data_IF_045169176394
#
_entry.id   IF_045169176394
#
_cell.length_a   1.000
_cell.length_b   1.000
_cell.length_c   1.000
_cell.angle_alpha   90.00
_cell.angle_beta   90.00
_cell.angle_gamma   90.00
#
_symmetry.space_group_name_H-M   'P 1'
#
loop_
_entity.id
_entity.type
_entity.pdbx_description
1 polymer ?
#
# COMPACT_ATOMS: atom_id res chain seq x y z
N UNK A 1 41.42 -39.52 52.80
CA UNK A 1 40.11 -38.74 52.86
C UNK A 1 39.06 -38.97 52.84
N UNK A 2 38.83 -38.35 51.02
CA UNK A 2 37.84 -39.01 50.28
C UNK A 2 37.23 -39.92 50.35
N UNK A 3 37.95 -41.18 50.32
CA UNK A 3 37.30 -42.45 50.58
C UNK A 3 36.47 -42.99 51.32
N UNK A 4 37.12 -42.77 52.48
CA UNK A 4 36.15 -42.96 53.77
C UNK A 4 34.35 -42.34 54.19
N UNK A 5 34.49 -40.75 53.21
CA UNK A 5 33.63 -40.20 53.16
C UNK A 5 32.54 -40.81 52.34
N UNK A 6 32.65 -41.02 51.01
CA UNK A 6 32.24 -41.80 49.95
C UNK A 6 31.55 -42.88 50.35
N UNK A 7 32.30 -44.20 51.11
CA UNK A 7 31.73 -45.29 52.05
C UNK A 7 30.96 -44.81 53.46
N UNK A 8 30.74 -44.03 53.66
CA UNK A 8 29.93 -43.58 54.80
C UNK A 8 28.14 -43.20 54.03
N UNK A 9 28.82 -41.89 52.73
CA UNK A 9 27.20 -41.58 51.90
C UNK A 9 27.26 -42.81 51.61
N UNK A 10 27.74 -43.86 51.16
CA UNK A 10 27.34 -45.44 49.75
C UNK A 10 26.28 -45.95 50.92
N UNK A 11 26.94 -46.30 52.26
CA UNK A 11 26.11 -46.62 53.16
C UNK A 11 25.15 -46.60 53.83
N UNK A 12 24.71 -45.24 53.62
CA UNK A 12 23.46 -44.75 54.32
C UNK A 12 22.68 -44.16 53.17
N UNK A 13 21.26 -45.04 52.76
CA UNK A 13 20.05 -44.58 51.79
C UNK A 13 19.92 -43.13 52.17
N UNK A 14 19.48 -42.30 52.92
CA UNK A 14 19.03 -41.18 53.65
C UNK A 14 19.89 -40.10 52.92
N UNK A 15 21.20 -40.37 53.07
CA UNK A 15 22.40 -39.24 52.37
C UNK A 15 22.12 -39.40 51.11
N UNK A 16 22.35 -40.57 50.20
CA UNK A 16 22.37 -40.66 49.07
C UNK A 16 20.74 -39.81 48.20
N UNK A 17 19.71 -40.24 49.44
CA UNK A 17 18.29 -38.76 48.33
C UNK A 17 18.80 -37.65 48.56
N UNK A 18 19.42 -37.46 49.61
CA UNK A 18 19.63 -36.07 50.39
C UNK A 18 20.83 -35.32 48.72
N UNK A 19 21.75 -36.33 48.51
CA UNK A 19 22.80 -35.87 47.81
C UNK A 19 21.93 -35.61 46.21
N UNK A 20 20.91 -36.80 46.27
CA UNK A 20 20.18 -36.45 44.68
C UNK A 20 19.63 -35.13 44.44
N UNK A 21 18.80 -35.35 45.76
CA UNK A 21 17.73 -33.86 46.24
C UNK A 21 18.50 -32.55 45.28
N UNK A 22 19.91 -32.16 46.58
CA UNK A 22 20.59 -31.45 45.78
C UNK A 22 21.12 -31.08 44.57
N UNK A 23 20.92 -32.17 43.86
CA UNK A 23 21.51 -32.01 42.63
C UNK A 23 20.57 -31.84 41.43
N UNK A 24 19.23 -32.79 41.62
CA UNK A 24 18.23 -32.76 40.71
C UNK A 24 17.27 -31.43 41.04
N UNK A 25 17.23 -31.14 42.24
CA UNK A 25 16.34 -29.51 42.58
C UNK A 25 16.97 -28.14 41.50
N UNK A 26 18.24 -28.30 41.55
CA UNK A 26 18.40 -27.13 40.90
C UNK A 26 18.82 -27.41 39.33
N UNK A 27 18.92 -29.09 39.11
CA UNK A 27 19.02 -28.81 37.31
C UNK A 27 17.42 -28.66 36.73
N UNK A 28 16.74 -29.33 37.84
CA UNK A 28 15.05 -29.25 37.24
C UNK A 28 14.79 -27.69 37.38
N UNK A 29 15.13 -26.97 38.67
CA UNK A 29 14.57 -25.57 38.33
C UNK A 29 15.63 -24.50 36.99
N UNK A 30 16.99 -25.25 36.51
CA UNK A 30 17.40 -24.66 35.64
C UNK A 30 16.65 -25.19 34.07
N UNK A 31 16.33 -26.34 34.18
CA UNK A 31 15.60 -27.11 32.47
C UNK A 31 14.16 -26.35 32.28
N UNK A 32 13.47 -26.20 33.75
CA UNK A 32 12.41 -25.59 33.39
C UNK A 32 11.83 -24.05 33.55
N UNK A 33 13.49 -23.30 33.94
CA UNK A 33 13.43 -21.89 33.85
C UNK A 33 14.14 -21.39 32.65
N UNK A 34 14.94 -22.33 32.31
CA UNK A 34 15.93 -21.68 31.38
C UNK A 34 14.88 -22.26 29.75
N UNK A 35 14.11 -23.56 30.22
CA UNK A 35 13.22 -23.81 29.10
C UNK A 35 12.25 -23.40 28.94
N UNK A 36 11.87 -22.29 30.21
CA UNK A 36 10.48 -21.20 30.01
C UNK A 36 10.89 -20.31 29.45
N UNK A 37 12.51 -19.56 29.64
CA UNK A 37 12.85 -18.42 28.65
C UNK A 37 14.36 -18.42 28.04
N UNK A 38 14.02 -19.84 27.33
CA UNK A 38 14.82 -20.18 25.95
C UNK A 38 14.70 -19.42 25.10
N UNK A 39 13.26 -19.52 24.48
CA UNK A 39 12.79 -18.73 23.41
C UNK A 39 11.33 -17.73 23.60
N UNK A 40 11.05 -16.74 24.47
CA UNK A 40 10.14 -16.21 25.08
C UNK A 40 9.13 -15.59 23.60
N UNK A 41 9.94 -16.03 22.32
CA UNK A 41 10.01 -15.10 21.13
C UNK A 41 9.20 -16.50 19.60
N UNK A 42 9.79 -17.43 20.31
CA UNK A 42 9.58 -18.92 19.80
C UNK A 42 7.58 -18.76 18.97
N UNK A 43 7.23 -18.55 20.23
CA UNK A 43 5.74 -18.70 19.75
C UNK A 43 4.82 -17.67 19.42
N UNK A 44 5.41 -16.56 19.03
CA UNK A 44 5.16 -14.88 19.02
C UNK A 44 4.12 -15.21 17.87
N UNK A 45 4.53 -15.79 16.68
CA UNK A 45 2.98 -16.48 16.10
C UNK A 45 1.90 -16.71 16.48
N UNK A 46 1.67 -16.96 17.63
CA UNK A 46 0.52 -17.79 18.54
C UNK A 46 0.34 -16.38 19.40
N UNK A 47 0.69 -14.98 19.11
CA UNK A 47 0.43 -13.71 19.83
C UNK A 47 -1.27 -13.23 19.22
N UNK A 48 -2.06 -13.38 20.49
CA UNK A 48 -3.71 -13.05 19.26
C UNK A 48 -3.30 -11.57 19.69
N UNK A 49 -3.65 -10.82 18.02
CA UNK A 49 -4.15 -9.50 17.91
C UNK A 49 -5.42 -9.34 17.18
N UNK A 50 -6.42 -9.08 18.05
CA UNK A 50 -7.80 -8.36 17.45
C UNK A 50 -7.82 -7.06 16.66
N UNK A 51 -7.78 -7.45 15.19
CA UNK A 51 -8.12 -6.16 14.29
C UNK A 51 -9.65 -5.78 13.99
N UNK A 52 -9.39 -4.61 13.83
CA UNK A 52 -11.19 -3.44 13.51
C UNK A 52 -10.42 -2.82 12.63
N UNK A 53 -10.86 -2.98 11.26
CA UNK A 53 -11.26 -1.97 10.24
C UNK A 53 -12.02 -1.03 9.94
N UNK A 54 -11.77 0.22 10.24
CA UNK A 54 -12.79 1.22 10.28
C UNK A 54 -12.44 1.93 8.86
N UNK A 55 -12.02 1.85 7.83
CA UNK A 55 -11.18 2.51 6.96
C UNK A 55 -12.37 2.20 5.81
N UNK A 56 -11.98 3.26 5.51
CA UNK A 56 -13.52 3.30 4.28
C UNK A 56 -13.02 3.76 2.78
N UNK A 57 -13.65 2.94 1.99
CA UNK A 57 -12.94 3.04 0.62
C UNK A 57 -12.82 3.91 -0.10
N UNK A 58 -12.08 4.60 -0.87
CA UNK A 58 -12.12 5.63 -1.60
C UNK A 58 -11.73 5.79 -3.02
N UNK A 59 -13.09 6.76 -3.96
CA UNK A 59 -12.31 6.97 -5.31
C UNK A 59 -11.63 7.46 -5.51
N UNK A 60 -10.08 7.43 -6.00
CA UNK A 60 -9.36 7.86 -6.82
C UNK A 60 -8.61 8.43 -8.24
N UNK A 61 -8.74 8.93 -8.80
CA UNK A 61 -8.74 9.09 -10.41
C UNK A 61 -9.22 7.96 -10.85
N UNK A 62 -10.65 7.80 -10.74
CA UNK A 62 -11.30 6.32 -11.31
C UNK A 62 -10.82 5.63 -10.64
N UNK A 63 -10.31 5.03 -9.97
CA UNK A 63 -9.94 3.54 -8.90
C UNK A 63 -10.41 3.86 -7.59
N UNK A 64 -10.96 2.50 -7.32
CA UNK A 64 -11.05 2.59 -5.70
C UNK A 64 -9.96 2.26 -4.82
N UNK A 65 -9.64 2.40 -4.18
CA UNK A 65 -8.73 2.57 -3.03
C UNK A 65 -9.28 1.62 -2.07
N UNK A 66 -8.73 0.95 -1.41
CA UNK A 66 -8.85 0.02 -0.31
C UNK A 66 -8.06 -0.68 0.56
N UNK A 67 -7.13 0.42 0.90
CA UNK A 67 -5.67 0.51 1.30
C UNK A 67 -5.76 -0.48 2.67
N UNK A 68 -6.72 -0.21 3.92
CA UNK A 68 -7.21 -1.03 4.89
C UNK A 68 -7.66 -2.41 4.72
N UNK A 69 -8.31 -2.79 3.78
CA UNK A 69 -8.89 -3.63 3.27
C UNK A 69 -7.67 -4.74 2.74
N UNK A 70 -7.01 -4.25 1.62
CA UNK A 70 -5.76 -4.85 1.51
C UNK A 70 -4.91 -5.17 2.84
N UNK A 71 -4.23 -4.12 3.59
CA UNK A 71 -3.80 -4.71 4.57
C UNK A 71 -4.17 -5.56 5.83
N UNK A 72 -5.57 -5.73 5.40
CA UNK A 72 -6.29 -7.07 6.49
C UNK A 72 -5.95 -8.16 5.60
N UNK A 73 -5.90 -8.13 4.39
CA UNK A 73 -5.53 -9.01 4.03
C UNK A 73 -4.18 -9.71 3.96
N UNK A 74 -3.22 -8.38 3.65
CA UNK A 74 -1.47 -8.30 3.88
C UNK A 74 -1.90 -9.60 5.43
N UNK A 75 -2.16 -9.06 6.38
CA UNK A 75 -1.97 -9.25 7.64
C UNK A 75 -2.57 -10.81 7.90
N UNK A 76 -3.50 -11.29 7.26
CA UNK A 76 -3.95 -12.21 7.18
C UNK A 76 -3.15 -13.56 6.80
N UNK A 77 -2.44 -13.38 5.55
CA UNK A 77 -1.75 -13.99 4.65
C UNK A 77 -0.28 -14.00 5.25
N UNK A 78 0.05 -13.46 6.25
CA UNK A 78 1.45 -12.79 6.83
C UNK A 78 2.06 -14.28 7.59
N UNK A 79 0.31 -14.72 8.30
CA UNK A 79 1.00 -15.77 9.11
C UNK A 79 2.12 -15.83 10.25
N UNK A 80 2.42 -14.09 10.48
CA UNK A 80 3.15 -13.74 11.23
C UNK A 80 2.92 -13.73 12.76
N UNK A 81 1.73 -13.60 12.80
CA UNK A 81 1.08 -13.43 14.49
C UNK A 81 -0.06 -14.02 13.96
N UNK A 82 -1.07 -14.31 15.21
CA UNK A 82 -2.39 -15.16 15.57
C UNK A 82 -3.28 -13.71 15.45
N UNK A 83 -3.70 -12.98 13.93
CA UNK A 83 -4.16 -11.85 13.66
C UNK A 83 -6.19 -12.22 13.67
N UNK A 84 -6.93 -11.73 14.39
CA UNK A 84 -8.27 -12.12 14.69
C UNK A 84 -8.95 -10.57 13.80
N UNK A 85 -9.87 -11.28 12.90
CA UNK A 85 -10.22 -9.67 12.62
C UNK A 85 -11.80 -9.75 12.70
N UNK A 86 -12.35 -8.57 13.50
CA UNK A 86 -13.58 -8.79 14.70
C UNK A 86 -14.09 -7.54 14.49
N UNK A 87 -15.02 -7.69 15.18
CA UNK A 87 -15.62 -6.31 15.28
C UNK A 87 -15.20 -5.49 16.88
N UNK A 88 -15.38 -3.86 17.01
CA UNK A 88 -14.93 -3.52 18.28
C UNK A 88 -15.24 -4.10 19.57
N UNK A 89 -16.89 -4.50 19.41
CA UNK A 89 -17.12 -5.11 21.01
C UNK A 89 -15.97 -6.25 21.04
N UNK A 90 -16.17 -7.15 20.27
CA UNK A 90 -14.99 -8.40 20.50
C UNK A 90 -13.77 -7.98 20.68
N UNK A 91 -13.22 -7.16 19.80
CA UNK A 91 -11.84 -6.66 20.59
C UNK A 91 -11.53 -6.13 21.71
N UNK A 92 -12.56 -5.31 22.11
CA UNK A 92 -12.42 -5.02 23.58
C UNK A 92 -12.86 -5.71 24.33
N UNK A 93 -13.40 -7.27 24.07
CA UNK A 93 -13.71 -7.71 25.25
C UNK A 93 -12.51 -9.25 24.98
N UNK A 94 -11.87 -8.98 24.12
CA UNK A 94 -10.41 -10.02 23.78
C UNK A 94 -9.35 -8.83 24.40
N UNK A 95 -9.27 -7.53 24.28
CA UNK A 95 -8.66 -7.35 25.15
C UNK A 95 -8.75 -6.90 26.89
N UNK A 96 -9.64 -7.17 27.00
CA UNK A 96 -10.17 -7.63 29.03
C UNK A 96 -9.26 -9.08 29.39
N UNK A 97 -9.65 -9.93 28.14
CA UNK A 97 -8.80 -11.28 28.32
C UNK A 97 -7.05 -11.17 28.08
N UNK A 98 -6.61 -10.07 27.46
CA UNK A 98 -5.10 -9.95 27.54
C UNK A 98 -4.84 -10.18 26.04
N UNK A 99 -5.38 -10.05 24.72
CA UNK A 99 -5.40 -9.82 23.57
C UNK A 99 -4.93 -8.46 23.16
N UNK A 100 -4.03 -8.45 22.48
CA UNK A 100 -3.95 -6.73 21.72
C UNK A 100 -4.74 -6.62 20.65
N UNK A 101 -4.95 -5.32 20.83
CA UNK A 101 -6.04 -4.64 19.79
C UNK A 101 -5.64 -3.92 18.80
N UNK A 102 -5.80 -3.81 17.71
CA UNK A 102 -5.30 -3.02 16.82
C UNK A 102 -6.27 -2.20 15.79
N UNK A 103 -6.23 -0.87 15.46
CA UNK A 103 -7.42 -0.13 14.94
C UNK A 103 -6.76 0.48 13.57
N UNK A 104 -7.03 -0.25 12.49
CA UNK A 104 -7.00 0.54 10.96
C UNK A 104 -8.10 2.13 11.61
N UNK A 105 -7.60 3.59 11.16
CA UNK A 105 -8.40 4.46 11.13
C UNK A 105 -9.29 4.55 9.92
N UNK A 106 -10.57 5.47 10.20
CA UNK A 106 -11.63 5.39 9.36
C UNK A 106 -10.88 5.87 8.03
N UNK A 107 -10.09 7.07 8.28
CA UNK A 107 -9.33 7.63 7.00
C UNK A 107 -8.11 7.10 6.45
N UNK A 108 -7.83 5.60 6.67
CA UNK A 108 -6.91 5.20 6.25
C UNK A 108 -6.73 5.28 4.67
N UNK A 109 -7.40 4.73 3.62
CA UNK A 109 -7.06 5.02 2.37
C UNK A 109 -7.13 6.52 2.11
N UNK A 110 -8.17 7.25 2.48
CA UNK A 110 -8.20 8.54 2.54
C UNK A 110 -6.79 9.26 2.73
N UNK A 111 -6.00 8.68 3.44
CA UNK A 111 -4.54 9.19 3.77
C UNK A 111 -3.56 8.76 2.90
N UNK A 112 -4.13 7.98 2.53
CA UNK A 112 -3.12 7.21 1.13
C UNK A 112 -3.05 8.17 -0.04
N UNK A 113 -4.10 8.94 -0.31
CA UNK A 113 -4.62 9.53 -1.88
C UNK A 113 -3.94 10.67 -1.70
N UNK A 114 -3.54 11.66 -0.22
CA UNK A 114 -2.55 12.85 -0.19
C UNK A 114 -1.10 12.23 -0.30
N UNK A 115 -0.85 11.27 -0.47
CA UNK A 115 0.83 11.01 -1.12
C UNK A 115 1.50 11.94 -1.67
N UNK A 116 0.75 11.99 -2.88
CA UNK A 116 1.59 13.18 -3.67
C UNK A 116 1.23 14.55 -2.96
N UNK A 117 0.70 15.05 -2.29
CA UNK A 117 0.38 16.30 -1.86
C UNK A 117 1.30 16.96 -1.36
N UNK A 118 1.53 18.40 -1.18
CA UNK A 118 2.50 19.59 -0.25
C UNK A 118 2.24 19.37 0.82
N UNK A 119 1.25 18.71 1.57
CA UNK A 119 1.18 18.13 3.22
C UNK A 119 0.61 16.81 3.06
N UNK A 120 1.32 15.95 2.74
CA UNK A 120 0.57 14.29 2.63
C UNK A 120 0.15 13.91 4.59
N UNK A 121 -0.96 13.41 4.74
CA UNK A 121 -1.45 12.68 6.06
C UNK A 121 -0.71 10.99 6.29
N UNK A 122 -0.90 11.12 7.33
CA UNK A 122 -0.29 9.45 8.19
C UNK A 122 -1.58 9.15 7.81
N UNK A 123 -1.00 7.90 7.66
CA UNK A 123 -2.47 6.87 7.34
C UNK A 123 -1.84 5.66 8.69
N UNK A 124 -2.58 6.13 9.88
CA UNK A 124 -2.63 6.12 11.28
C UNK A 124 -3.28 4.86 11.87
N UNK A 125 -2.64 3.51 12.31
CA UNK A 125 -2.54 2.51 13.39
C UNK A 125 -3.04 2.73 14.70
N UNK A 126 -3.64 2.16 14.99
CA UNK A 126 -3.60 2.66 16.33
C UNK A 126 -3.89 1.35 17.48
N UNK A 127 -3.07 0.64 18.57
CA UNK A 127 -3.11 -0.36 19.17
C UNK A 127 -3.28 0.06 20.37
N UNK A 128 -3.88 -1.26 21.42
CA UNK A 128 -4.45 -1.08 22.26
C UNK A 128 -3.67 -2.29 23.51
N UNK A 129 -3.18 -2.03 24.61
CA UNK A 129 -2.96 -3.31 25.27
C UNK A 129 -3.42 -3.27 27.09
N UNK A 130 -3.55 -3.98 27.64
CA UNK A 130 -4.23 -4.23 28.66
C UNK A 130 -2.82 -5.03 29.65
N UNK A 131 -1.96 -4.02 30.22
CA UNK A 131 -1.06 -4.88 30.87
C UNK A 131 -1.41 -5.11 32.40
N UNK A 132 -2.67 -5.15 33.03
CA UNK A 132 -3.39 -5.73 34.46
C UNK A 132 -3.60 -6.65 33.86
N UNK A 133 -3.86 -7.56 32.76
CA UNK A 133 -4.71 -8.73 33.12
C UNK A 133 -3.28 -9.98 32.72
N UNK A 134 -2.10 -9.66 32.36
CA UNK A 134 -0.75 -10.69 32.61
C UNK A 134 0.39 -10.14 33.19
N UNK A 135 0.72 -11.00 34.28
CA UNK A 135 2.18 -10.74 34.84
C UNK A 135 3.09 -10.73 33.74
N UNK A 136 3.04 -12.17 33.28
CA UNK A 136 4.38 -12.67 32.54
C UNK A 136 3.78 -12.01 31.21
N UNK A 137 2.88 -11.38 30.80
CA UNK A 137 2.67 -10.39 29.48
C UNK A 137 3.29 -9.28 29.41
N UNK A 138 3.42 -8.58 30.69
CA UNK A 138 3.88 -7.46 30.76
C UNK A 138 5.10 -7.67 31.22
N UNK A 139 5.87 -8.28 31.25
CA UNK A 139 7.67 -8.56 31.29
C UNK A 139 7.85 -8.75 29.58
N UNK A 140 6.89 -9.46 28.41
CA UNK A 140 7.04 -9.61 27.22
C UNK A 140 6.61 -8.47 26.83
N UNK A 141 5.81 -7.34 27.08
CA UNK A 141 5.12 -6.42 26.38
C UNK A 141 5.76 -5.60 25.95
N UNK A 142 7.12 -5.03 25.76
CA UNK A 142 7.85 -4.37 25.06
C UNK A 142 8.45 -4.95 23.68
N UNK A 143 8.66 -6.69 23.90
CA UNK A 143 8.96 -7.50 22.68
C UNK A 143 8.14 -7.75 22.16
N UNK A 144 6.86 -8.32 22.67
CA UNK A 144 5.50 -8.77 21.80
C UNK A 144 4.95 -7.25 20.97
N UNK A 145 5.17 -6.22 21.49
CA UNK A 145 4.58 -4.98 21.05
C UNK A 145 5.86 -4.66 19.92
N UNK A 146 7.37 -4.79 19.58
CA UNK A 146 7.78 -4.56 19.04
C UNK A 146 7.95 -5.75 17.70
N UNK A 147 7.58 -6.90 17.91
CA UNK A 147 7.14 -7.96 16.96
C UNK A 147 5.62 -7.49 16.50
N UNK A 148 4.72 -6.97 17.04
CA UNK A 148 3.46 -6.43 16.41
C UNK A 148 3.94 -5.00 15.45
N UNK A 149 4.20 -4.72 16.01
CA UNK A 149 4.90 -2.66 15.20
C UNK A 149 5.62 -3.61 14.04
N UNK A 150 7.02 -4.07 14.14
CA UNK A 150 7.78 -4.61 13.21
C UNK A 150 6.81 -5.35 11.99
N UNK A 151 6.07 -6.33 12.39
CA UNK A 151 5.39 -7.22 11.12
C UNK A 151 4.03 -6.54 10.97
N UNK A 152 3.18 -5.59 11.63
CA UNK A 152 2.45 -4.21 10.77
C UNK A 152 3.41 -3.37 10.16
N UNK A 153 4.61 -2.64 10.63
CA UNK A 153 5.31 -1.82 9.71
C UNK A 153 5.45 -2.55 8.01
N UNK A 154 5.88 -3.96 8.44
CA UNK A 154 6.42 -4.23 6.79
C UNK A 154 5.59 -4.54 5.79
N UNK A 155 4.23 -4.57 6.83
CA UNK A 155 2.88 -4.75 5.76
C UNK A 155 1.88 -3.47 5.58
N UNK A 156 2.20 -2.66 6.18
CA UNK A 156 2.01 -1.22 5.93
C UNK A 156 2.83 -0.73 5.20
N UNK A 157 3.89 -1.11 5.42
CA UNK A 157 5.11 -0.52 3.95
C UNK A 157 4.95 -0.97 2.65
N UNK A 158 4.87 -2.21 2.73
CA UNK A 158 4.70 -3.57 1.65
C UNK A 158 3.41 -2.81 0.89
N UNK A 159 2.04 -2.16 1.72
CA UNK A 159 0.79 -2.14 0.74
C UNK A 159 0.77 -0.68 0.56
N UNK A 160 1.94 0.44 1.20
CA UNK A 160 2.07 2.28 0.75
C UNK A 160 2.83 1.74 -0.24
N UNK A 161 3.76 1.08 -0.77
CA UNK A 161 4.76 1.05 -1.90
C UNK A 161 3.89 0.44 -3.15
N UNK A 162 2.99 -0.44 -2.92
CA UNK A 162 2.63 -0.50 -3.88
C UNK A 162 1.65 -0.28 -4.48
N UNK A 163 0.76 0.91 -3.14
CA UNK A 163 -0.55 1.96 -3.37
C UNK A 163 0.56 3.19 -4.74
N UNK A 164 1.93 3.25 -3.95
CA UNK A 164 2.11 4.25 -4.81
C UNK A 164 3.07 4.02 -6.23
N UNK A 165 2.79 2.77 -6.07
CA UNK A 165 3.51 2.60 -7.53
C UNK A 165 2.43 2.34 -8.48
N UNK A 166 1.14 1.75 -7.97
CA UNK A 166 0.13 1.87 -9.11
C UNK A 166 -0.49 3.41 -9.35
N UNK A 167 -0.03 4.33 -8.50
CA UNK A 167 -0.35 6.16 -8.96
C UNK A 167 0.51 6.37 -9.63
N UNK A 168 1.87 6.13 -9.62
CA UNK A 168 3.01 5.99 -10.80
C UNK A 168 2.33 5.61 -12.08
N UNK A 169 1.90 4.67 -11.93
CA UNK A 169 1.50 3.71 -13.79
C UNK A 169 0.77 4.40 -13.69
N UNK A 170 -0.41 5.31 -13.07
CA UNK A 170 -1.48 5.77 -13.62
C UNK A 170 -1.40 7.00 -14.00
N UNK A 171 -0.17 7.88 -13.34
CA UNK A 171 0.48 8.98 -14.23
C UNK A 171 1.04 8.89 -14.99
N UNK A 172 2.00 7.81 -15.42
CA UNK A 172 2.39 7.73 -16.64
C UNK A 172 1.43 6.93 -17.35
N UNK A 173 0.38 6.58 -17.42
CA UNK A 173 -0.20 5.88 -18.72
C UNK A 173 -1.30 7.64 -18.77
N UNK A 174 -1.49 8.81 -17.85
CA UNK A 174 -1.82 9.60 -18.61
C UNK A 174 -1.28 10.57 -19.15
N UNK A 175 0.60 10.36 -18.86
CA UNK A 175 1.33 11.29 -19.88
C UNK A 175 1.48 10.51 -21.28
N UNK A 176 1.38 9.07 -21.40
CA UNK A 176 1.15 8.63 -22.58
C UNK A 176 0.20 8.89 -23.41
N UNK A 177 -1.39 9.28 -22.67
CA UNK A 177 -2.30 9.29 -23.48
C UNK A 177 -2.50 11.05 -23.98
N UNK A 178 -1.65 11.60 -23.19
CA UNK A 178 -1.49 13.51 -23.37
C UNK A 178 -0.72 13.05 -24.68
N UNK A 179 0.53 12.81 -24.70
CA UNK A 179 1.28 12.28 -25.68
C UNK A 179 0.64 11.84 -27.37
N UNK A 180 -0.19 10.79 -27.00
CA UNK A 180 -1.28 10.65 -28.46
C UNK A 180 -1.73 11.59 -28.30
N UNK A 181 -2.36 12.12 -27.92
CA UNK A 181 -3.20 13.64 -28.15
C UNK A 181 -2.18 14.93 -28.76
N UNK A 182 -1.28 14.93 -27.96
CA UNK A 182 -0.73 16.00 -29.26
C UNK A 182 -0.14 15.40 -30.09
N UNK A 183 -0.03 14.52 -30.58
CA UNK A 183 0.45 13.46 -32.42
C UNK A 183 -1.12 13.65 -32.71
N UNK A 184 -2.54 14.00 -32.27
CA UNK A 184 -3.31 14.06 -33.24
C UNK A 184 -3.59 15.21 -33.26
N UNK A 185 -3.48 16.67 -32.37
CA UNK A 185 -3.58 17.70 -32.69
C UNK A 185 -2.44 18.22 -33.76
N UNK A 186 -1.35 17.66 -33.66
CA UNK A 186 -0.41 18.22 -34.75
C UNK A 186 -0.84 17.36 -35.74
N UNK A 187 -1.35 16.18 -36.35
CA UNK A 187 -1.65 15.76 -37.49
C UNK A 187 -3.08 16.39 -38.03
N UNK A 188 -4.11 17.23 -37.37
CA UNK A 188 -5.20 17.99 -37.89
C UNK A 188 -4.67 19.20 -38.31
N UNK A 189 -3.61 19.86 -37.21
CA UNK A 189 -2.75 20.95 -37.68
C UNK A 189 -2.34 21.13 -39.51
N UNK A 190 -1.73 19.61 -39.77
CA UNK A 190 -1.06 19.77 -41.13
C UNK A 190 -2.04 19.40 -41.71
N UNK A 191 -3.39 18.42 -41.52
CA UNK A 191 -4.44 18.67 -42.19
C UNK A 191 -4.70 19.93 -42.43
N UNK A 192 -5.46 20.30 -41.96
CA UNK A 192 -5.99 22.11 -42.01
C UNK A 192 -4.85 22.82 -42.85
N UNK A 193 -3.26 23.05 -42.55
CA UNK A 193 -2.37 23.40 -43.49
C UNK A 193 -2.51 22.87 -44.67
N UNK A 194 -2.55 21.99 -45.36
CA UNK A 194 -2.99 21.48 -46.28
C UNK A 194 -4.75 21.75 -46.86
N UNK A 195 -5.28 21.55 -46.45
CA UNK A 195 -6.85 22.47 -46.86
C UNK A 195 -6.45 24.12 -47.26
N UNK A 196 -5.93 24.71 -46.33
CA UNK A 196 -5.89 26.24 -46.55
C UNK A 196 -4.92 26.12 -47.47
N UNK A 197 -3.91 25.53 -47.67
CA UNK A 197 -2.65 25.71 -48.90
C UNK A 197 -3.96 25.28 -50.31
N UNK A 198 -4.86 24.46 -50.25
CA UNK A 198 -5.77 23.93 -51.09
C UNK A 198 -6.56 24.98 -51.64
N UNK A 199 -7.37 26.13 -50.87
CA UNK A 199 -8.15 26.88 -50.66
C UNK A 199 -7.52 28.05 -51.74
N UNK A 200 -6.48 28.35 -51.32
CA UNK A 200 -5.39 29.56 -51.71
C UNK A 200 -5.36 29.43 -53.41
N UNK A 201 -4.99 27.98 -53.50
CA UNK A 201 -4.92 27.51 -55.09
C UNK A 201 -6.26 27.68 -55.52
N UNK A 202 -7.23 27.24 -55.08
CA UNK A 202 -8.55 27.39 -55.69
C UNK A 202 -8.93 28.67 -56.00
N UNK A 203 -8.75 29.54 -54.86
CA UNK A 203 -8.57 31.07 -55.13
C UNK A 203 -8.14 32.00 -56.25
N UNK A 204 -6.77 31.32 -56.44
CA UNK A 204 -6.00 32.02 -57.60
C UNK A 204 -6.47 31.33 -58.86
N UNK A 205 -7.14 30.46 -58.67
CA UNK A 205 -7.62 29.92 -60.11
C UNK A 205 -8.38 30.94 -60.45
N UNK A 206 -9.66 30.41 -59.33
CA UNK A 206 -11.00 31.50 -59.77
C UNK A 206 -10.56 32.99 -59.77
N UNK A 207 -9.58 33.68 -59.59
CA UNK A 207 -9.19 34.81 -59.64
C UNK A 207 -8.93 35.32 -61.10
N UNK A 208 -7.88 34.14 -61.37
CA UNK A 208 -7.25 33.63 -62.93
C UNK A 208 -8.86 33.47 -63.96
N UNK A 209 -9.77 33.16 -63.41
CA UNK A 209 -11.12 32.72 -64.85
C UNK A 209 -12.01 33.70 -64.63
N UNK A 210 -11.95 34.63 -63.97
CA UNK A 210 -12.46 35.86 -63.48
C UNK A 210 -12.04 36.76 -64.66
N UNK A 211 -10.40 37.11 -64.37
CA UNK A 211 -10.02 38.17 -65.56
C UNK A 211 -10.23 37.15 -66.95
N UNK A 212 -10.05 36.25 -67.14
CA UNK A 212 -10.27 35.58 -68.35
C UNK A 212 -11.94 36.00 -68.67
N UNK A 213 -12.90 35.60 -68.23
CA UNK A 213 -13.98 36.39 -68.58
C UNK A 213 -14.25 37.48 -68.31
N UNK A 214 -13.62 38.54 -67.90
CA UNK A 214 -13.91 40.05 -68.02
C UNK A 214 -13.19 40.34 -69.29
N UNK A 215 -11.96 39.78 -69.91
CA UNK A 215 -10.92 40.43 -71.03
C UNK A 215 -12.04 39.48 -71.98
N UNK A 216 -12.68 38.41 -72.04
CA UNK A 216 -13.63 37.99 -72.97
C UNK A 216 -14.68 38.75 -73.34
N UNK A 217 -15.20 39.16 -72.11
CA UNK A 217 -16.92 39.77 -72.21
C UNK A 217 -16.35 41.19 -72.95
N UNK A 218 -15.05 41.73 -72.47
CA UNK A 218 -14.68 43.08 -72.88
C UNK A 218 -14.12 43.24 -74.82
N UNK A 219 -13.42 41.87 -75.03
CA UNK A 219 -13.82 41.23 -76.11
C UNK A 219 -14.61 41.34 -77.08
N UNK A 220 -15.93 40.91 -77.12
CA UNK A 220 -17.08 41.13 -77.33
C UNK A 220 -18.19 41.88 -77.52
N UNK A 221 -17.89 43.34 -76.16
CA UNK A 221 -18.65 44.41 -76.14
C UNK A 221 -18.06 45.24 -77.23
N UNK A 222 -16.50 45.11 -77.50
CA UNK A 222 -15.55 45.80 -78.66
C UNK A 222 -16.01 45.35 -80.16
N UNK A 223 -16.10 43.84 -80.09
CA UNK A 223 -16.97 43.37 -81.41
C UNK A 223 -18.25 43.37 -81.66
N UNK A 224 -19.20 43.61 -80.67
CA UNK A 224 -20.66 44.17 -80.89
C UNK A 224 -20.62 45.59 -81.70
N UNK A 225 -19.55 46.43 -80.98
CA UNK A 225 -19.67 47.92 -81.19
C UNK A 225 -19.16 47.76 -82.95
N UNK A 226 -18.21 47.16 -82.85
CA UNK A 226 -17.77 47.39 -84.77
C UNK A 226 -18.71 47.00 -85.68
N UNK A 227 -19.90 45.47 -85.19
CA UNK A 227 -20.29 45.54 -86.29
C UNK A 227 -21.51 45.70 -86.41
N UNK A 228 -22.19 46.86 -85.29
CA UNK A 228 -23.23 47.93 -85.27
C UNK A 228 -22.80 49.35 -85.81
N UNK A 229 -21.51 49.46 -86.17
CA UNK A 229 -20.91 50.73 -86.59
C UNK A 229 -20.82 50.71 -88.37
N UNK A 230 -20.73 49.35 -88.84
CA UNK A 230 -20.68 49.28 -90.28
C UNK A 230 -22.33 48.85 -90.41
#
# INVERSE_FOLDING_TARGET
MLKREWQKISKNPWMIIILIAIITIPAIYTSVFLGSMWDPYGDADQLPVAVVNHDKKVNYEGKTLQVGDDLVKNLKDSGSLDFHFVSDKKAEEGLKSGEYYMIISENFSKNATTLMDKNPKQMKLTYKTNPGTNYVASKMDDSAIAKIEKSVREKVTETYVKTVFDQIKTVGSGFQKAADGSKKIESGAKKLKAGNDTIEQNLKKLASSTLTFQNGAKSLSVGLKTYTAG
#
